data_IF_397196849472
#
_entry.id   IF_397196849472
#
_cell.length_a   1.000
_cell.length_b   1.000
_cell.length_c   1.000
_cell.angle_alpha   90.00
_cell.angle_beta   90.00
_cell.angle_gamma   90.00
#
_symmetry.space_group_name_H-M   'P 1'
#
loop_
_entity.id
_entity.type
_entity.pdbx_description
1 polymer ?
#
# COMPACT_ATOMS: atom_id res chain seq x y z
N UNK A 1 -7.21 -34.28 -17.45
CA UNK A 1 -6.28 -33.23 -16.88
C UNK A 1 -5.98 -32.05 -17.71
N UNK A 2 -6.40 -31.07 -17.05
CA UNK A 2 -5.63 -29.94 -17.81
C UNK A 2 -4.34 -29.57 -18.30
N UNK A 3 -4.01 -29.25 -19.61
CA UNK A 3 -2.21 -29.59 -19.62
C UNK A 3 -1.51 -28.19 -19.07
N UNK A 4 -0.23 -28.30 -19.10
CA UNK A 4 0.33 -27.26 -18.42
C UNK A 4 -0.02 -25.90 -18.90
N UNK A 5 -0.38 -25.85 -20.45
CA UNK A 5 -0.77 -24.45 -21.06
C UNK A 5 -1.76 -23.72 -20.28
N UNK A 6 -2.63 -24.61 -19.71
CA UNK A 6 -4.32 -24.30 -19.23
C UNK A 6 -3.61 -23.93 -18.21
N UNK A 7 -2.92 -24.41 -17.44
CA UNK A 7 -2.28 -23.79 -15.81
C UNK A 7 -1.84 -22.66 -16.26
N UNK A 8 -0.68 -22.05 -16.91
CA UNK A 8 -0.15 -20.94 -17.33
C UNK A 8 -1.02 -20.22 -17.58
N UNK A 9 -2.33 -20.67 -18.49
CA UNK A 9 -3.43 -19.30 -19.16
C UNK A 9 -4.08 -19.17 -17.76
N UNK A 10 -4.38 -19.86 -17.24
CA UNK A 10 -5.54 -19.52 -15.99
C UNK A 10 -4.69 -18.59 -14.56
N UNK A 11 -3.53 -19.34 -14.65
CA UNK A 11 -2.34 -18.05 -13.77
C UNK A 11 -2.33 -16.93 -13.93
N UNK A 12 -1.91 -16.57 -15.53
CA UNK A 12 -1.62 -15.09 -16.32
C UNK A 12 -3.17 -14.76 -15.93
N UNK A 13 -4.18 -14.90 -16.05
CA UNK A 13 -5.61 -14.19 -15.81
C UNK A 13 -5.96 -13.78 -14.64
N UNK A 14 -5.12 -14.78 -13.59
CA UNK A 14 -6.02 -14.29 -12.50
C UNK A 14 -4.65 -13.19 -11.72
N UNK A 15 -3.17 -13.00 -12.29
CA UNK A 15 -2.20 -12.12 -12.24
C UNK A 15 -3.04 -10.94 -12.74
N UNK A 16 -3.56 -10.82 -14.00
CA UNK A 16 -3.75 -9.72 -15.06
C UNK A 16 -5.29 -9.14 -14.13
N UNK A 17 -6.22 -10.19 -13.37
CA UNK A 17 -7.77 -9.91 -13.26
C UNK A 17 -6.96 -9.22 -11.61
N UNK A 18 -6.08 -9.77 -10.98
CA UNK A 18 -5.56 -8.84 -9.62
C UNK A 18 -4.82 -7.68 -10.11
N UNK A 19 -4.59 -7.62 -10.73
CA UNK A 19 -3.77 -6.00 -11.22
C UNK A 19 -4.74 -5.05 -11.52
N UNK A 20 -5.36 -5.49 -12.29
CA UNK A 20 -6.66 -4.71 -12.50
C UNK A 20 -7.70 -4.29 -11.88
N UNK A 21 -7.78 -5.15 -10.80
CA UNK A 21 -8.78 -5.05 -9.75
C UNK A 21 -7.84 -3.87 -8.46
N UNK A 22 -6.81 -4.20 -8.20
CA UNK A 22 -6.05 -3.24 -7.12
C UNK A 22 -5.87 -1.87 -7.55
N UNK A 23 -5.64 -1.72 -9.76
CA UNK A 23 -5.52 -0.45 -9.97
C UNK A 23 -6.73 0.24 -9.85
N UNK A 24 -8.09 -0.39 -9.94
CA UNK A 24 -9.19 -0.09 -9.56
C UNK A 24 -9.67 0.97 -8.29
N UNK A 25 -9.20 -0.36 -6.69
CA UNK A 25 -9.24 -0.41 -5.75
C UNK A 25 -8.20 1.14 -5.11
N UNK A 26 -6.93 1.42 -6.10
CA UNK A 26 -6.37 2.33 -5.65
C UNK A 26 -6.92 3.86 -5.37
N UNK A 27 -7.72 4.19 -6.25
CA UNK A 27 -8.16 5.40 -5.93
C UNK A 27 -9.18 5.83 -4.86
N UNK A 28 -10.29 4.37 -5.08
CA UNK A 28 -11.10 4.44 -3.69
C UNK A 28 -10.33 4.61 -2.59
N UNK A 29 -9.35 3.93 -2.12
CA UNK A 29 -8.44 3.24 -1.58
C UNK A 29 -7.56 4.98 -0.39
N UNK A 30 -6.47 5.74 -2.25
CA UNK A 30 -6.61 6.85 -1.28
C UNK A 30 -7.19 8.23 -1.52
N UNK A 31 -8.44 7.94 -1.58
CA UNK A 31 -9.19 8.89 -1.24
C UNK A 31 -9.73 8.90 0.22
N UNK A 32 -10.17 7.87 0.43
CA UNK A 32 -10.12 7.43 2.10
C UNK A 32 -8.90 8.06 2.88
N UNK A 33 -7.79 7.65 2.47
CA UNK A 33 -6.61 7.62 3.02
C UNK A 33 -5.95 8.94 3.03
N UNK A 34 -6.57 10.07 2.46
CA UNK A 34 -6.24 11.80 2.28
C UNK A 34 -7.39 11.60 3.27
N UNK A 35 -8.79 11.56 3.03
CA UNK A 35 -9.83 12.14 3.90
C UNK A 35 -9.42 11.55 5.42
N UNK A 36 -9.32 10.99 5.58
CA UNK A 36 -8.89 10.10 7.15
C UNK A 36 -7.55 10.77 7.76
N UNK A 37 -6.67 11.61 7.13
CA UNK A 37 -5.45 11.69 7.40
C UNK A 37 -4.47 10.17 7.99
N UNK A 38 -4.37 9.25 6.78
CA UNK A 38 -3.75 8.08 7.04
C UNK A 38 -2.14 8.05 6.92
N UNK A 39 -1.99 9.16 7.22
CA UNK A 39 -0.16 9.27 6.96
C UNK A 39 0.76 9.24 8.54
N UNK A 40 2.11 9.04 8.21
CA UNK A 40 2.70 8.97 9.67
C UNK A 40 3.10 10.45 10.09
N UNK A 41 2.73 10.86 11.27
CA UNK A 41 3.07 11.87 11.51
C UNK A 41 4.97 11.86 12.15
N UNK A 42 5.12 12.93 12.08
CA UNK A 42 7.16 13.33 13.24
C UNK A 42 7.14 12.83 14.21
N UNK A 43 8.19 12.30 14.59
CA UNK A 43 8.05 12.13 16.25
C UNK A 43 8.91 12.96 16.59
N UNK A 44 9.06 13.63 17.60
CA UNK A 44 10.00 14.37 18.33
C UNK A 44 10.66 13.89 19.09
N UNK A 45 10.47 12.64 20.19
CA UNK A 45 11.35 12.19 20.91
C UNK A 45 12.11 10.69 20.12
N UNK A 46 12.92 10.70 20.71
CA UNK A 46 14.32 8.79 20.15
C UNK A 46 13.09 8.25 21.67
N UNK A 47 13.64 6.53 21.25
CA UNK A 47 13.36 5.65 22.15
C UNK A 47 13.86 5.98 23.78
N UNK A 48 14.86 6.70 23.69
CA UNK A 48 16.02 7.23 24.81
C UNK A 48 15.64 8.56 25.23
N UNK A 49 14.08 9.18 24.77
CA UNK A 49 14.31 10.36 24.93
C UNK A 49 14.51 11.90 24.21
N UNK A 50 15.64 11.63 23.95
CA UNK A 50 16.30 12.53 23.33
C UNK A 50 15.74 12.92 21.88
N UNK A 51 15.70 14.65 21.56
CA UNK A 51 15.15 14.95 20.64
C UNK A 51 15.72 14.70 19.19
N UNK A 52 15.33 14.21 18.35
CA UNK A 52 15.57 13.65 17.02
C UNK A 52 16.12 14.76 16.13
N UNK A 53 16.56 15.70 16.48
CA UNK A 53 17.25 16.65 15.54
C UNK A 53 17.24 16.60 13.97
N UNK A 54 18.63 15.60 13.60
CA UNK A 54 19.25 15.60 12.71
C UNK A 54 18.20 14.46 11.72
N UNK A 55 17.29 13.86 12.56
CA UNK A 55 16.07 12.77 11.66
C UNK A 55 15.15 13.46 11.19
N UNK A 56 14.84 14.34 12.05
CA UNK A 56 13.74 15.64 11.71
C UNK A 56 14.10 16.37 10.40
N UNK A 57 15.37 17.01 10.42
CA UNK A 57 16.04 17.77 9.53
C UNK A 57 15.88 17.05 7.85
N UNK A 58 15.89 15.47 8.53
CA UNK A 58 16.34 14.83 7.20
C UNK A 58 15.02 14.02 6.06
N UNK A 59 14.00 14.34 7.21
CA UNK A 59 12.56 13.85 6.44
C UNK A 59 11.37 14.84 7.10
N UNK A 60 11.66 15.80 7.29
CA UNK A 60 10.67 17.14 7.32
C UNK A 60 9.92 16.97 5.86
N UNK A 61 11.19 17.11 4.64
CA UNK A 61 10.66 17.67 3.24
C UNK A 61 9.34 16.08 2.95
N UNK A 62 9.51 15.04 3.61
CA UNK A 62 8.98 13.74 3.39
C UNK A 62 7.59 13.76 3.65
N UNK A 63 7.62 13.92 5.36
CA UNK A 63 6.45 13.94 5.67
C UNK A 63 4.93 15.39 5.57
N UNK A 64 6.14 15.86 5.63
CA UNK A 64 5.24 17.06 5.00
C UNK A 64 4.50 17.38 3.62
N UNK A 65 4.61 15.92 2.63
CA UNK A 65 4.13 15.62 1.18
C UNK A 65 2.90 14.65 2.13
N UNK A 66 1.93 14.20 3.02
CA UNK A 66 1.23 13.61 3.58
C UNK A 66 1.16 12.33 3.25
N UNK A 67 2.20 11.48 2.89
CA UNK A 67 2.38 10.41 1.85
C UNK A 67 1.19 9.08 2.82
N UNK A 68 0.65 8.52 2.34
CA UNK A 68 -0.31 7.76 3.03
C UNK A 68 0.56 6.66 3.13
N UNK A 69 0.19 5.98 4.24
CA UNK A 69 0.63 4.48 4.42
C UNK A 69 -0.22 3.77 4.51
N UNK A 70 0.22 2.19 4.60
CA UNK A 70 -0.83 1.07 4.36
C UNK A 70 -1.09 0.87 2.58
N UNK A 71 -0.67 1.24 1.79
CA UNK A 71 -1.17 1.00 0.76
C UNK A 71 -1.21 -0.57 0.50
N UNK A 72 -0.31 -1.46 0.74
CA UNK A 72 -0.25 -3.31 0.60
C UNK A 72 -1.38 -3.70 0.84
N UNK A 73 -2.24 -2.78 1.76
CA UNK A 73 -4.01 -3.23 2.18
C UNK A 73 -4.66 -4.01 0.67
N UNK A 74 -4.51 -2.81 -0.38
CA UNK A 74 -5.09 -3.37 -1.55
C UNK A 74 -4.96 -4.36 -1.98
N UNK A 75 -3.75 -4.90 -2.05
CA UNK A 75 -2.96 -5.86 -2.62
C UNK A 75 -3.92 -7.54 -1.69
N UNK A 76 -3.60 -7.01 -0.30
CA UNK A 76 -4.31 -8.48 0.62
C UNK A 76 -5.80 -8.24 0.07
N UNK A 77 -6.73 -7.47 -0.15
CA UNK A 77 -7.97 -6.89 -0.49
C UNK A 77 -8.20 -8.14 -2.26
N UNK A 78 -7.29 -7.88 -2.73
CA UNK A 78 -7.46 -8.38 -4.12
C UNK A 78 -7.49 -9.32 -4.40
N UNK A 79 -5.99 -9.98 -3.86
CA UNK A 79 -6.00 -11.51 -3.39
C UNK A 79 -7.31 -12.10 -2.98
N UNK A 80 -7.83 -11.84 -1.58
CA UNK A 80 -8.77 -12.36 -0.70
C UNK A 80 -9.73 -12.47 -1.77
N UNK A 81 -10.38 -11.69 -2.19
CA UNK A 81 -10.99 -11.44 -3.52
C UNK A 81 -11.62 -12.66 -4.55
N UNK A 82 -9.88 -12.43 -5.37
CA UNK A 82 -9.95 -13.52 -6.03
C UNK A 82 -9.56 -15.06 -5.79
N UNK A 83 -9.05 -15.21 -4.93
CA UNK A 83 -9.00 -16.54 -4.41
C UNK A 83 -10.29 -17.09 -3.73
N UNK A 84 -11.06 -16.83 -3.31
CA UNK A 84 -12.64 -16.87 -2.49
C UNK A 84 -13.22 -17.79 -3.65
#
# INVERSE_FOLDING_TARGET
MLNITNHLIVSALFSLAGFILAMGLTPLYTFFAYKYEFWKKQKTASVTGEALTVVNKLHAKKIARHIPTMAGVIGVIAVVVLTV
#
